data_IF_781397829180
#
_entry.id   IF_781397829180
#
_cell.length_a   1.000
_cell.length_b   1.000
_cell.length_c   1.000
_cell.angle_alpha   90.00
_cell.angle_beta   90.00
_cell.angle_gamma   90.00
#
_symmetry.space_group_name_H-M   'P 1'
#
loop_
_entity.id
_entity.type
_entity.pdbx_description
1 polymer ?
#
# COMPACT_ATOMS: atom_id res chain seq x y z
N UNK A 1 28.57 -13.57 -4.20
CA UNK A 1 28.52 -12.58 -4.69
C UNK A 1 27.33 -11.64 -4.05
N UNK A 2 27.28 -11.06 -3.12
CA UNK A 2 26.10 -10.45 -2.45
C UNK A 2 25.10 -9.61 -3.16
N UNK A 3 23.67 -10.48 -3.40
CA UNK A 3 22.60 -9.52 -3.60
C UNK A 3 22.03 -8.85 -2.88
N UNK A 4 22.03 -7.46 -3.36
CA UNK A 4 21.46 -6.27 -2.62
C UNK A 4 19.92 -6.31 -2.76
N UNK A 5 18.79 -6.23 -1.89
CA UNK A 5 17.90 -6.36 -1.88
C UNK A 5 17.32 -4.62 -1.57
N UNK A 6 16.81 -4.27 -2.15
CA UNK A 6 16.89 -2.76 -2.14
C UNK A 6 15.14 -3.26 -2.28
N UNK A 7 14.42 -1.55 -1.70
CA UNK A 7 13.20 -1.65 -2.36
C UNK A 7 12.69 -1.40 -3.54
N UNK A 8 13.79 -1.36 -4.43
CA UNK A 8 13.52 -2.10 -5.99
C UNK A 8 12.85 -3.38 -5.95
N UNK A 9 13.53 -4.25 -5.48
CA UNK A 9 13.38 -5.63 -5.22
C UNK A 9 12.13 -5.87 -4.71
N UNK A 10 11.12 -5.25 -4.09
CA UNK A 10 10.07 -5.57 -3.59
C UNK A 10 9.08 -6.61 -5.09
N UNK A 11 8.89 -7.91 -3.95
CA UNK A 11 7.83 -8.91 -4.64
C UNK A 11 6.55 -8.01 -4.29
N UNK A 12 5.95 -7.74 -5.75
CA UNK A 12 4.88 -7.00 -6.09
C UNK A 12 3.52 -8.44 -6.19
N UNK A 13 3.64 -9.21 -5.56
CA UNK A 13 3.17 -10.57 -5.77
C UNK A 13 1.43 -10.10 -4.93
N UNK A 14 1.12 -9.20 -3.44
CA UNK A 14 0.12 -8.74 -2.88
C UNK A 14 -0.57 -8.11 -3.62
N UNK A 15 0.06 -7.06 -4.26
CA UNK A 15 -0.84 -6.08 -4.81
C UNK A 15 -1.17 -6.35 -6.00
N UNK A 16 -0.63 -7.66 -7.08
CA UNK A 16 -1.13 -8.62 -8.07
C UNK A 16 -2.47 -9.03 -7.54
N UNK A 17 -2.56 -9.80 -6.31
CA UNK A 17 -3.34 -10.71 -6.32
C UNK A 17 -4.30 -9.69 -5.96
N UNK A 18 -4.17 -9.06 -5.33
CA UNK A 18 -5.25 -7.68 -4.68
C UNK A 18 -6.12 -7.38 -5.99
N UNK A 19 -5.36 -6.72 -7.10
CA UNK A 19 -5.73 -6.01 -8.60
C UNK A 19 -6.52 -7.40 -8.98
N UNK A 20 -6.44 -8.13 -9.00
CA UNK A 20 -6.90 -9.83 -9.23
C UNK A 20 -8.23 -9.72 -8.42
N UNK A 21 -8.68 -10.49 -7.43
CA UNK A 21 -9.56 -9.98 -6.86
C UNK A 21 -10.47 -8.73 -7.20
N UNK A 22 -10.04 -7.90 -6.98
CA UNK A 22 -10.88 -6.66 -6.77
C UNK A 22 -10.94 -5.88 -8.14
N UNK A 23 -10.70 -5.67 -9.07
CA UNK A 23 -10.80 -4.60 -10.42
C UNK A 23 -10.58 -2.89 -10.08
N UNK A 24 -10.45 -2.90 -11.07
CA UNK A 24 -10.04 -1.28 -10.63
C UNK A 24 -11.43 -0.84 -10.27
N UNK A 25 -11.87 0.51 -10.10
CA UNK A 25 -13.46 1.23 -9.51
C UNK A 25 -13.71 1.95 -10.95
N UNK A 26 -12.57 2.30 -11.49
CA UNK A 26 -13.05 2.93 -12.77
C UNK A 26 -12.75 2.36 -14.10
N UNK A 27 -12.18 1.58 -14.18
CA UNK A 27 -12.08 0.52 -15.40
C UNK A 27 -12.73 -0.77 -15.33
N UNK A 28 -12.57 -1.53 -14.38
CA UNK A 28 -13.35 -2.55 -13.78
C UNK A 28 -11.93 -3.61 -14.28
N UNK A 29 -10.85 -3.09 -15.04
CA UNK A 29 -9.62 -3.73 -15.36
C UNK A 29 -8.70 -4.54 -14.21
N UNK A 30 -8.18 -5.49 -14.34
CA UNK A 30 -6.97 -6.12 -13.39
C UNK A 30 -5.91 -5.94 -13.25
N UNK A 31 -5.17 -5.37 -14.51
CA UNK A 31 -3.78 -5.41 -14.37
C UNK A 31 -3.55 -3.88 -15.17
N UNK A 32 -4.34 -3.33 -15.84
CA UNK A 32 -3.88 -1.34 -15.73
C UNK A 32 -4.19 -0.45 -15.03
N UNK A 33 -3.47 0.69 -15.27
CA UNK A 33 -3.60 1.64 -14.42
C UNK A 33 -5.08 2.26 -13.86
N UNK A 34 -5.79 2.38 -12.65
CA UNK A 34 -6.50 2.84 -12.23
C UNK A 34 -6.63 4.36 -11.69
N UNK A 35 -7.04 5.05 -13.01
CA UNK A 35 -7.16 6.37 -13.00
C UNK A 35 -8.11 6.89 -11.84
N UNK A 36 -7.58 8.34 -11.28
CA UNK A 36 -8.22 8.40 -9.80
C UNK A 36 -8.01 7.51 -8.54
N UNK A 37 -7.48 6.65 -8.67
CA UNK A 37 -7.75 5.74 -7.16
C UNK A 37 -6.31 5.04 -7.45
N UNK A 38 -5.58 4.33 -6.45
CA UNK A 38 -5.19 3.73 -5.41
C UNK A 38 -4.77 3.01 -5.09
N UNK A 39 -4.06 2.05 -4.70
CA UNK A 39 -4.18 0.91 -3.96
C UNK A 39 -3.38 1.20 -2.42
N UNK A 40 -3.65 1.04 -1.60
CA UNK A 40 -3.04 1.34 -0.36
C UNK A 40 -3.17 -0.13 0.62
N UNK A 41 -2.33 0.55 1.59
CA UNK A 41 -2.32 -0.43 2.83
C UNK A 41 -3.30 -0.14 3.68
N UNK A 42 -4.19 -0.53 4.25
CA UNK A 42 -5.77 -0.57 5.49
C UNK A 42 -4.30 0.18 6.72
N UNK A 43 -3.75 -1.11 7.35
CA UNK A 43 -2.83 -0.48 8.25
C UNK A 43 -1.27 -0.24 7.57
N UNK A 44 -0.93 0.71 7.81
CA UNK A 44 0.33 1.23 6.78
C UNK A 44 1.26 0.11 7.44
N UNK A 45 2.46 -0.32 6.71
CA UNK A 45 3.93 -1.17 6.89
C UNK A 45 4.25 -0.48 8.10
N UNK A 46 4.54 0.83 8.01
CA UNK A 46 5.14 1.42 9.63
C UNK A 46 4.81 1.16 10.64
N UNK A 47 3.18 0.77 10.98
CA UNK A 47 2.91 0.61 12.00
C UNK A 47 2.77 -0.88 11.98
N UNK A 48 2.98 -1.70 11.32
CA UNK A 48 3.05 -2.77 11.29
C UNK A 48 2.28 -3.84 10.74
N UNK A 49 1.52 -2.74 9.84
CA UNK A 49 0.56 -3.66 8.81
C UNK A 49 1.40 -4.59 7.62
N UNK A 50 0.33 -5.67 7.54
CA UNK A 50 0.80 -6.35 6.39
C UNK A 50 0.73 -5.85 4.99
N UNK A 51 2.08 -7.01 4.14
CA UNK A 51 2.45 -6.39 2.66
C UNK A 51 1.54 -7.72 2.10
N UNK A 52 0.33 -7.90 2.04
CA UNK A 52 -0.82 -8.76 1.75
C UNK A 52 -2.37 -8.39 1.34
N UNK A 53 -2.43 -9.18 0.61
CA UNK A 53 -4.06 -8.23 -0.46
C UNK A 53 -5.01 -8.47 0.72
N UNK A 54 -5.14 -8.91 1.88
CA UNK A 54 -6.37 -8.84 2.53
C UNK A 54 -5.70 -7.54 3.47
N UNK A 55 -4.76 -6.67 3.14
CA UNK A 55 -4.81 -5.70 4.00
C UNK A 55 -4.06 -4.46 3.13
N UNK A 56 -4.70 -4.75 1.98
CA UNK A 56 -5.20 -3.83 1.00
C UNK A 56 -6.52 -3.03 0.44
N UNK A 57 -6.71 -2.11 -0.06
CA UNK A 57 -8.03 -1.14 -0.40
C UNK A 57 -7.62 -0.76 -1.51
N UNK A 58 -8.49 -0.53 -2.34
CA UNK A 58 -8.70 0.89 -3.18
C UNK A 58 -8.76 2.03 -2.57
N UNK A 59 -8.36 3.23 -2.76
CA UNK A 59 -8.73 4.91 -2.41
C UNK A 59 -8.75 5.40 -3.32
N UNK A 60 -9.72 6.47 -3.61
CA UNK A 60 -8.93 7.88 -4.40
C UNK A 60 -8.21 8.53 -3.88
N UNK A 61 -7.76 8.93 -4.79
CA UNK A 61 -6.50 9.72 -4.58
C UNK A 61 -6.23 11.37 -4.07
N UNK A 62 -7.68 11.32 -3.73
CA UNK A 62 -8.14 12.36 -2.57
C UNK A 62 -8.03 11.92 -1.31
N UNK A 63 -8.59 10.65 -0.84
CA UNK A 63 -8.63 10.12 0.45
C UNK A 63 -7.62 9.39 1.04
N UNK A 64 -6.16 8.83 0.18
CA UNK A 64 -4.90 8.61 -0.19
C UNK A 64 -4.31 9.82 0.97
N UNK A 65 -4.07 11.00 0.26
CA UNK A 65 -3.75 12.20 0.92
C UNK A 65 -3.66 12.62 1.69
N UNK A 66 -4.98 12.50 2.31
CA UNK A 66 -5.23 12.78 4.28
C UNK A 66 -4.88 11.36 4.53
N UNK A 67 -5.15 10.24 4.60
CA UNK A 67 -4.28 9.29 5.19
C UNK A 67 -3.01 9.43 5.38
N UNK A 68 -2.46 9.63 4.04
CA UNK A 68 -1.00 9.80 3.95
C UNK A 68 -0.44 10.56 5.68
N UNK A 69 -1.02 11.41 5.31
CA UNK A 69 -0.70 12.79 6.34
C UNK A 69 -0.77 12.01 7.88
N UNK A 70 -1.97 11.70 8.27
CA UNK A 70 -2.10 10.90 9.01
C UNK A 70 -1.39 9.77 9.62
N UNK A 71 -1.09 8.86 8.22
CA UNK A 71 -0.18 7.64 8.78
C UNK A 71 1.50 8.15 9.09
N UNK A 72 1.88 9.33 8.28
CA UNK A 72 3.20 9.95 8.79
C UNK A 72 2.97 10.11 10.52
N UNK A 73 2.03 10.75 11.16
CA UNK A 73 2.04 11.19 12.40
C UNK A 73 1.87 10.23 13.19
N UNK A 74 1.16 9.48 12.94
CA UNK A 74 1.26 7.57 13.66
C UNK A 74 2.55 6.92 13.49
N UNK A 75 3.70 6.56 12.44
CA UNK A 75 4.60 6.51 12.15
C UNK A 75 5.44 6.72 12.87
N UNK A 76 5.18 8.51 12.77
CA UNK A 76 6.50 9.29 13.76
C UNK A 76 6.35 8.85 15.07
N UNK A 77 5.05 8.81 15.74
CA UNK A 77 5.38 8.62 16.82
C UNK A 77 5.66 7.36 17.39
N UNK A 78 5.52 6.16 16.39
CA UNK A 78 5.59 4.95 16.86
C UNK A 78 7.55 4.58 16.97
N UNK A 79 8.28 5.40 15.88
CA UNK A 79 9.39 5.34 16.14
C UNK A 79 9.97 6.34 16.82
N UNK A 80 9.72 6.91 17.65
CA UNK A 80 9.89 7.88 18.97
C UNK A 80 9.68 6.68 20.27
N UNK A 81 8.90 6.20 20.42
CA UNK A 81 8.89 4.87 21.47
C UNK A 81 9.79 4.75 21.92
N UNK A 82 10.33 4.75 23.37
CA UNK A 82 11.60 3.86 24.17
C UNK A 82 10.93 2.25 23.33
N UNK A 83 12.32 1.71 23.66
CA UNK A 83 12.40 -0.25 22.98
C UNK A 83 12.32 -0.18 24.67
#
# INVERSE_FOLDING_TARGET
MLVLLTAEARDHRALREFQRDNPCPATHKRRSACPGWIIDHVIPLCAGGADHKANMQWQTVADAKVKDVQEKRQCAKLRKRPV
#
